data_IF_052300327004
#
_entry.id   IF_052300327004
#
_cell.length_a   1.000
_cell.length_b   1.000
_cell.length_c   1.000
_cell.angle_alpha   90.00
_cell.angle_beta   90.00
_cell.angle_gamma   90.00
#
_symmetry.space_group_name_H-M   'P 1'
#
loop_
_entity.id
_entity.type
_entity.pdbx_description
1 polymer ?
#
# COMPACT_ATOMS: atom_id res chain seq x y z
N UNK A 1 0.62 4.30 -6.57
CA UNK A 1 1.48 3.11 -6.51
C UNK A 1 0.80 2.46 -5.92
N UNK A 2 0.79 0.84 -6.03
CA UNK A 2 -0.02 -0.46 -5.56
C UNK A 2 0.89 -1.20 -5.48
N UNK A 3 0.42 -1.52 -4.28
CA UNK A 3 1.76 -2.83 -3.72
C UNK A 3 0.65 -4.55 -3.10
N UNK A 4 1.10 -4.93 -4.10
CA UNK A 4 0.60 -6.51 -3.92
C UNK A 4 -1.19 -6.36 -3.77
N UNK A 5 -2.03 -6.74 -2.77
CA UNK A 5 -3.49 -6.50 -2.46
C UNK A 5 -3.44 -5.12 -2.95
N UNK A 6 -2.58 -4.39 -2.92
CA UNK A 6 -3.10 -2.45 -2.86
C UNK A 6 -3.43 -2.45 -4.28
N UNK A 7 -3.54 -3.67 -5.62
CA UNK A 7 -3.80 -3.01 -6.86
C UNK A 7 -5.58 -3.33 -7.01
N UNK A 8 -5.84 -3.75 -6.00
CA UNK A 8 -7.70 -3.57 -6.41
C UNK A 8 -8.26 -3.02 -5.39
N UNK A 9 -7.78 -2.29 -4.36
CA UNK A 9 -8.27 -0.74 -4.31
C UNK A 9 -7.65 0.65 -5.07
N UNK A 10 -6.60 0.32 -5.93
CA UNK A 10 -6.01 1.34 -6.47
C UNK A 10 -6.73 1.31 -7.81
N UNK A 11 -7.53 0.64 -8.29
CA UNK A 11 -8.03 -0.06 -9.82
C UNK A 11 -9.38 1.24 -9.86
N UNK A 12 -10.18 1.12 -8.38
CA UNK A 12 -11.23 2.03 -8.66
C UNK A 12 -10.97 3.58 -8.94
N UNK A 13 -9.96 4.67 -8.31
CA UNK A 13 -9.66 5.13 -8.26
C UNK A 13 -8.89 5.59 -9.49
N UNK A 14 -8.03 4.97 -9.96
CA UNK A 14 -7.58 4.99 -11.54
C UNK A 14 -8.43 5.05 -12.44
N UNK A 15 -9.73 4.18 -12.64
CA UNK A 15 -10.81 4.11 -13.61
C UNK A 15 -11.84 4.99 -13.70
N UNK A 16 -11.76 5.82 -12.04
CA UNK A 16 -12.59 7.06 -11.94
C UNK A 16 -11.94 8.39 -12.96
N UNK A 17 -10.66 8.27 -12.55
CA UNK A 17 -9.99 9.60 -12.93
C UNK A 17 -9.86 9.11 -14.17
N UNK A 18 -9.26 8.08 -15.07
CA UNK A 18 -9.71 7.98 -16.52
C UNK A 18 -10.63 8.26 -17.18
N UNK A 19 -12.41 7.90 -16.36
CA UNK A 19 -13.33 8.29 -17.02
C UNK A 19 -13.74 10.22 -17.13
N UNK A 20 -12.77 10.67 -16.14
CA UNK A 20 -12.77 12.14 -16.29
C UNK A 20 -11.91 13.15 -17.10
N UNK A 21 -10.87 12.16 -17.79
CA UNK A 21 -10.45 12.67 -18.87
C UNK A 21 -9.10 12.83 -18.19
N UNK A 22 -8.47 11.89 -16.55
CA UNK A 22 -7.64 12.55 -16.10
C UNK A 22 -6.09 11.35 -16.25
N UNK A 23 -5.47 12.15 -17.08
CA UNK A 23 -3.94 10.58 -17.23
C UNK A 23 -3.68 10.36 -15.84
N UNK A 24 -3.38 9.58 -15.30
CA UNK A 24 -2.60 9.04 -14.32
C UNK A 24 -1.46 7.55 -14.55
N UNK A 25 -0.21 7.37 -13.98
CA UNK A 25 0.83 7.11 -13.85
C UNK A 25 0.04 5.92 -12.53
N UNK A 26 0.63 4.51 -13.34
CA UNK A 26 0.73 3.56 -12.04
C UNK A 26 1.64 2.67 -12.00
N UNK A 27 2.50 3.08 -10.97
CA UNK A 27 3.34 1.98 -10.17
C UNK A 27 2.62 0.76 -9.41
N UNK A 28 3.09 -0.72 -10.49
CA UNK A 28 2.43 -1.61 -9.44
C UNK A 28 3.65 -2.66 -9.51
N UNK A 29 3.91 -2.93 -7.81
CA UNK A 29 4.76 -3.43 -7.22
C UNK A 29 4.39 -5.00 -6.54
N UNK A 30 4.85 -5.63 -7.19
CA UNK A 30 4.62 -7.43 -6.44
C UNK A 30 6.16 -8.05 -5.93
N UNK A 31 5.84 -9.02 -5.30
CA UNK A 31 7.60 -9.73 -4.95
C UNK A 31 7.71 -10.10 -5.88
N UNK A 32 6.94 -11.12 -6.39
CA UNK A 32 7.19 -11.86 -7.84
C UNK A 32 6.23 -12.19 -9.01
N UNK A 33 6.39 -12.49 -10.66
CA UNK A 33 5.21 -12.39 -11.37
C UNK A 33 4.00 -12.84 -10.74
N UNK A 34 4.18 -14.20 -10.19
CA UNK A 34 2.63 -15.12 -9.86
C UNK A 34 2.00 -14.62 -9.12
N UNK A 35 2.54 -13.58 -8.40
CA UNK A 35 1.72 -12.95 -7.24
C UNK A 35 1.34 -11.56 -7.77
N UNK A 36 1.04 -11.09 -8.98
CA UNK A 36 0.84 -10.06 -9.90
C UNK A 36 -0.55 -10.22 -9.75
N UNK A 37 -1.52 -9.01 -9.54
CA UNK A 37 -2.75 -9.32 -10.15
C UNK A 37 -3.41 -7.53 -10.45
N UNK A 38 -4.81 -7.98 -11.05
CA UNK A 38 -4.94 -6.44 -11.50
C UNK A 38 -4.41 -5.99 -12.74
N UNK A 39 -3.60 -6.29 -13.08
CA UNK A 39 -2.60 -5.86 -14.87
C UNK A 39 -3.39 -5.21 -15.43
N UNK A 40 -4.01 -6.41 -15.95
CA UNK A 40 -4.65 -5.75 -17.40
C UNK A 40 -5.54 -5.16 -17.32
N UNK A 41 -6.34 -4.69 -15.98
CA UNK A 41 -7.35 -4.10 -15.78
C UNK A 41 -6.49 -2.75 -15.58
N UNK A 42 -5.60 -2.40 -14.61
CA UNK A 42 -5.26 -1.22 -14.96
C UNK A 42 -4.34 -0.90 -16.23
N UNK A 43 -3.85 -1.54 -17.05
CA UNK A 43 -3.07 -1.28 -18.49
C UNK A 43 -3.91 -0.70 -19.11
N UNK A 44 -5.63 -1.00 -19.32
CA UNK A 44 -6.87 -0.42 -19.71
C UNK A 44 -7.22 0.98 -19.25
N UNK A 45 -7.15 1.21 -17.86
CA UNK A 45 -7.18 2.28 -17.05
C UNK A 45 -6.47 3.24 -17.17
N UNK A 46 -4.99 3.00 -16.80
CA UNK A 46 -3.87 3.79 -16.56
C UNK A 46 -3.78 4.77 -17.91
N UNK A 47 -3.34 6.14 -17.52
CA UNK A 47 -2.09 6.24 -19.20
C UNK A 47 -1.03 5.50 -18.97
N UNK A 48 -0.05 5.09 -18.17
CA UNK A 48 0.77 4.18 -18.21
C UNK A 48 0.81 3.61 -17.05
N UNK A 49 1.33 1.99 -17.47
CA UNK A 49 1.73 1.26 -16.23
C UNK A 49 3.01 0.48 -16.19
N UNK A 50 3.37 1.23 -15.60
CA UNK A 50 4.96 0.30 -14.65
C UNK A 50 5.10 -0.52 -13.74
N UNK A 51 5.26 -1.97 -14.15
CA UNK A 51 5.63 -3.12 -13.08
C UNK A 51 6.77 -3.49 -12.84
N UNK A 52 6.69 -3.92 -11.41
CA UNK A 52 7.94 -4.12 -10.29
C UNK A 52 7.73 -5.10 -9.97
N UNK A 53 8.86 -5.91 -9.97
CA UNK A 53 8.69 -7.16 -8.86
C UNK A 53 10.43 -7.41 -8.49
N UNK A 54 10.17 -7.51 -7.12
CA UNK A 54 11.33 -7.61 -6.08
C UNK A 54 12.63 -8.45 -6.54
N UNK A 55 12.11 -9.84 -6.94
CA UNK A 55 12.72 -10.82 -7.71
C UNK A 55 13.41 -9.98 -8.91
N UNK A 56 12.84 -9.39 -10.15
CA UNK A 56 12.96 -8.57 -10.89
C UNK A 56 12.62 -10.43 -12.07
N UNK A 57 11.54 -10.91 -11.95
CA UNK A 57 10.95 -11.72 -12.76
C UNK A 57 9.94 -11.26 -13.42
N UNK A 58 9.29 -10.04 -13.10
CA UNK A 58 8.79 -9.24 -14.26
C UNK A 58 8.93 -8.19 -14.87
N UNK A 59 9.15 -7.65 -15.78
CA UNK A 59 9.28 -6.44 -16.18
C UNK A 59 10.61 -5.73 -15.15
N UNK A 60 10.30 -4.38 -14.16
CA UNK A 60 11.34 -4.09 -14.06
C UNK A 60 12.03 -4.63 -12.35
N UNK A 61 13.29 -4.73 -12.59
CA UNK A 61 13.48 -5.51 -10.92
C UNK A 61 13.90 -4.26 -9.76
N UNK A 62 13.05 -4.48 -8.55
CA UNK A 62 13.13 -3.51 -7.73
C UNK A 62 11.79 -3.08 -7.16
N UNK A 63 11.85 -2.11 -5.92
CA UNK A 63 10.45 -1.50 -5.18
C UNK A 63 9.87 -0.86 -5.92
N UNK A 64 8.68 -0.73 -5.69
CA UNK A 64 7.81 0.70 -6.37
C UNK A 64 8.52 1.98 -5.96
N UNK A 65 9.31 2.07 -5.32
CA UNK A 65 9.82 3.45 -5.05
C UNK A 65 11.21 3.78 -5.66
N UNK A 66 11.76 2.53 -6.47
CA UNK A 66 12.99 2.65 -6.95
C UNK A 66 12.58 2.67 -8.35
N UNK A 67 11.13 2.31 -8.68
CA UNK A 67 10.46 2.81 -10.32
C UNK A 67 10.60 4.46 -10.07
N UNK A 68 9.72 4.98 -8.88
CA UNK A 68 9.75 5.83 -8.68
C UNK A 68 10.62 7.24 -9.04
N UNK A 69 11.81 6.86 -8.40
CA UNK A 69 12.99 7.17 -8.71
C UNK A 69 13.30 7.27 -9.87
N UNK A 70 12.99 6.37 -10.53
CA UNK A 70 14.11 6.33 -12.50
C UNK A 70 12.48 7.26 -12.81
N UNK A 71 11.48 7.46 -13.11
CA UNK A 71 10.34 8.15 -13.21
C UNK A 71 10.96 10.01 -13.33
N UNK A 72 11.39 10.01 -12.03
CA UNK A 72 11.05 11.50 -11.43
C UNK A 72 12.97 11.85 -11.75
N UNK A 73 13.68 11.02 -11.65
CA UNK A 73 15.20 11.60 -11.75
C UNK A 73 15.98 11.58 -12.91
N UNK A 74 15.42 10.26 -13.76
CA UNK A 74 16.17 10.04 -14.83
C UNK A 74 15.45 10.00 -15.84
N UNK A 75 13.97 10.17 -16.39
CA UNK A 75 13.17 10.35 -17.18
C UNK A 75 12.34 11.83 -17.03
N UNK A 76 12.64 12.12 -16.01
CA UNK A 76 12.11 13.59 -15.68
C UNK A 76 10.99 13.75 -15.36
N UNK A 77 10.44 13.07 -15.22
CA UNK A 77 8.62 13.22 -15.22
C UNK A 77 8.48 13.92 -13.90
N UNK A 78 6.95 14.67 -13.79
CA UNK A 78 6.47 15.35 -12.70
C UNK A 78 5.28 14.89 -12.72
N UNK A 79 5.41 15.38 -11.27
CA UNK A 79 3.86 14.31 -10.63
C UNK A 79 3.28 15.95 -9.45
N UNK A 80 2.21 16.26 -10.02
CA UNK A 80 1.97 17.11 -9.05
C UNK A 80 1.32 16.24 -8.15
N UNK A 81 0.70 14.65 -7.70
CA UNK A 81 0.03 14.01 -6.44
C UNK A 81 0.53 13.05 -6.61
N UNK A 82 0.63 12.21 -5.50
CA UNK A 82 1.10 10.55 -5.33
C UNK A 82 -0.26 9.85 -4.24
N UNK A 83 -0.56 8.81 -4.41
CA UNK A 83 -1.93 8.00 -4.26
C UNK A 83 -0.70 6.78 -3.79
N UNK A 84 -0.83 6.31 -2.54
CA UNK A 84 0.11 4.99 -1.97
C UNK A 84 -1.00 3.93 -1.52
N UNK A 85 -1.46 2.88 -1.84
CA UNK A 85 -1.55 1.94 -1.27
C UNK A 85 -1.11 0.81 -1.13
N UNK A 86 -0.92 0.02 0.21
CA UNK A 86 -0.23 -1.46 0.21
C UNK A 86 0.08 -1.49 1.44
N UNK A 87 1.28 -2.12 2.09
CA UNK A 87 1.59 -2.38 3.04
C UNK A 87 2.14 -1.38 3.95
N UNK A 88 2.09 -1.08 5.46
CA UNK A 88 2.44 -0.06 5.92
C UNK A 88 3.68 0.71 5.65
N UNK A 89 4.65 -0.93 5.73
CA UNK A 89 6.42 -0.19 5.53
C UNK A 89 6.59 0.40 3.98
N UNK A 90 5.79 0.18 2.88
CA UNK A 90 5.81 0.07 1.58
C UNK A 90 5.59 1.60 1.64
N UNK A 91 4.30 1.96 2.47
CA UNK A 91 3.67 3.35 2.43
C UNK A 91 4.29 4.26 3.16
N UNK A 92 5.20 3.63 4.44
CA UNK A 92 6.21 4.64 4.94
C UNK A 92 7.29 5.28 4.12
N UNK A 93 8.16 4.20 3.30
CA UNK A 93 9.17 4.65 2.99
C UNK A 93 8.85 5.18 1.23
N UNK A 94 7.39 5.35 0.82
CA UNK A 94 7.73 6.13 -0.54
C UNK A 94 6.74 7.29 0.09
N UNK A 95 6.00 7.24 1.05
CA UNK A 95 5.76 8.61 1.93
C UNK A 95 7.45 9.55 2.24
N UNK A 96 8.16 9.27 2.42
CA UNK A 96 9.31 9.89 3.11
C UNK A 96 9.83 9.99 1.50
N UNK A 97 9.68 9.18 0.54
CA UNK A 97 10.39 9.51 -0.97
C UNK A 97 9.87 10.56 -1.67
N UNK A 98 8.56 10.39 -1.31
CA UNK A 98 7.47 11.51 -2.48
C UNK A 98 7.60 12.62 -1.51
N UNK A 99 8.21 13.18 -0.38
CA UNK A 99 8.40 14.19 0.93
C UNK A 99 9.42 15.09 -0.04
N UNK A 100 10.80 13.98 0.12
CA UNK A 100 11.81 14.31 -0.59
C UNK A 100 12.12 15.00 -1.56
N UNK A 101 11.11 13.98 -3.09
CA UNK A 101 10.71 14.69 -3.99
C UNK A 101 9.79 16.05 -3.80
N UNK A 102 9.15 16.40 -2.92
CA UNK A 102 8.48 17.48 -2.75
C UNK A 102 6.71 17.37 -3.41
N UNK A 103 6.62 16.05 -3.43
CA UNK A 103 4.94 15.20 -4.14
C UNK A 103 4.46 15.59 -3.08
N UNK A 104 2.78 15.82 -2.99
CA UNK A 104 2.26 15.61 -2.03
C UNK A 104 1.31 14.37 -2.49
N UNK A 105 1.20 14.05 -0.81
CA UNK A 105 0.81 12.47 -1.29
C UNK A 105 -0.26 11.74 0.13
N UNK A 106 -1.15 11.27 -0.65
CA UNK A 106 -2.16 10.59 0.28
C UNK A 106 -1.91 8.89 0.24
N UNK A 107 -2.23 8.58 1.52
CA UNK A 107 -1.59 7.43 1.75
C UNK A 107 -3.61 6.80 2.35
N UNK A 108 -3.57 5.37 2.18
CA UNK A 108 -5.40 4.38 2.63
C UNK A 108 -4.31 3.81 3.89
N UNK A 109 -4.65 4.11 4.92
CA UNK A 109 -4.28 3.28 5.87
C UNK A 109 -5.23 1.76 6.04
N UNK A 110 -4.70 1.03 6.99
CA UNK A 110 -5.06 -0.31 6.80
C UNK A 110 -4.77 -0.56 8.42
N UNK A 111 -4.83 0.46 9.53
CA UNK A 111 -5.15 -0.16 10.95
C UNK A 111 -6.28 -1.51 11.47
N UNK A 112 -6.09 -2.06 12.33
CA UNK A 112 -6.87 -2.55 12.99
C UNK A 112 -8.71 -2.16 13.04
N UNK A 113 -9.42 -2.98 12.54
CA UNK A 113 -10.92 -2.05 12.32
C UNK A 113 -11.67 -3.03 13.02
N UNK A 114 -12.75 -2.80 14.54
CA UNK A 114 -13.95 -3.13 14.49
C UNK A 114 -15.08 -3.41 14.45
N UNK A 115 -15.65 -2.00 14.91
CA UNK A 115 -17.22 -1.49 14.14
C UNK A 115 -16.81 -1.01 13.17
N UNK A 116 -15.74 -0.16 12.07
CA UNK A 116 -16.02 0.66 11.05
C UNK A 116 -16.51 1.86 11.12
N UNK A 117 -17.73 2.39 12.13
CA UNK A 117 -18.19 3.72 12.56
C UNK A 117 -18.26 4.44 13.04
N UNK A 118 -17.28 4.46 13.98
CA UNK A 118 -16.28 5.43 14.88
C UNK A 118 -16.75 5.20 16.12
N UNK A 119 -17.26 4.04 16.69
CA UNK A 119 -17.48 4.13 18.54
C UNK A 119 -16.81 3.61 18.80
N UNK A 120 -15.65 2.88 18.82
CA UNK A 120 -14.74 1.95 18.68
C UNK A 120 -13.47 2.69 19.64
N UNK A 121 -12.79 3.46 18.37
CA UNK A 121 -11.51 4.26 18.41
C UNK A 121 -10.30 2.67 17.77
N UNK A 122 -11.18 1.67 17.84
CA UNK A 122 -9.58 0.45 17.17
C UNK A 122 -8.86 1.14 16.01
N UNK A 123 -9.50 1.74 14.99
CA UNK A 123 -8.92 2.19 13.87
C UNK A 123 -8.15 3.64 14.31
N UNK A 124 -8.12 3.86 15.26
CA UNK A 124 -7.28 5.25 15.65
C UNK A 124 -5.87 5.17 15.17
N UNK A 125 -5.08 6.62 14.37
CA UNK A 125 -3.99 6.81 13.75
C UNK A 125 -3.57 8.47 14.64
N UNK A 126 -2.58 8.63 14.51
CA UNK A 126 -1.79 9.98 14.64
C UNK A 126 -1.54 10.62 13.21
N UNK A 127 -2.42 11.80 13.05
CA UNK A 127 -1.77 12.49 11.79
C UNK A 127 -1.87 13.96 11.91
N UNK A 128 -0.53 14.48 11.93
CA UNK A 128 -0.54 15.84 12.08
C UNK A 128 -0.28 16.63 13.61
N UNK A 129 -0.13 15.15 14.42
CA UNK A 129 0.13 15.21 16.23
C UNK A 129 -1.54 15.31 16.43
N UNK A 130 -2.50 14.77 15.58
CA UNK A 130 -3.90 14.72 16.11
C UNK A 130 -4.62 13.46 16.23
N UNK A 131 -4.88 12.71 17.33
CA UNK A 131 -5.60 11.80 17.13
C UNK A 131 -7.23 11.84 16.00
N UNK A 132 -6.93 10.39 15.03
CA UNK A 132 -7.99 10.21 13.35
C UNK A 132 -8.41 8.73 14.29
N UNK A 133 -9.48 8.84 13.81
CA UNK A 133 -9.93 7.43 13.87
C UNK A 133 -10.48 6.93 11.92
N UNK A 134 -9.36 6.25 11.51
CA UNK A 134 -9.38 5.69 10.05
C UNK A 134 -10.33 5.30 9.56
N UNK A 135 -11.58 4.82 9.80
CA UNK A 135 -13.14 4.31 9.79
C UNK A 135 -14.01 5.70 9.39
N UNK A 136 -13.75 7.04 10.07
CA UNK A 136 -14.55 8.04 9.99
C UNK A 136 -13.69 9.41 9.72
N UNK A 137 -12.54 9.48 9.57
CA UNK A 137 -11.99 10.67 9.15
C UNK A 137 -11.61 10.19 7.90
N UNK A 138 -11.23 8.83 7.43
CA UNK A 138 -10.23 8.76 6.27
C UNK A 138 -10.89 7.59 5.68
N UNK A 139 -10.31 6.42 5.51
CA UNK A 139 -8.94 5.92 5.83
C UNK A 139 -7.87 6.49 4.97
N UNK A 140 -7.84 7.78 3.89
CA UNK A 140 -7.05 8.64 2.96
C UNK A 140 -6.54 9.61 4.10
N UNK A 141 -5.36 9.72 3.84
CA UNK A 141 -4.48 10.92 4.79
C UNK A 141 -3.63 11.56 4.14
N UNK A 142 -2.82 12.44 4.78
CA UNK A 142 -2.05 12.86 4.33
C UNK A 142 -0.38 12.26 4.74
N UNK A 143 0.31 11.44 3.58
CA UNK A 143 1.25 10.61 4.06
C UNK A 143 2.38 11.17 5.19
N UNK A 144 2.76 12.91 4.34
CA UNK A 144 3.93 13.13 5.24
C UNK A 144 3.50 13.52 6.58
N UNK A 145 1.94 13.17 7.17
CA UNK A 145 1.94 13.39 8.25
C UNK A 145 1.26 12.53 9.15
N UNK A 146 1.05 11.33 8.95
CA UNK A 146 0.86 9.80 9.23
C UNK A 146 2.16 9.67 10.59
N UNK A 147 1.77 8.87 11.71
CA UNK A 147 2.99 8.28 12.54
C UNK A 147 2.70 7.25 12.28
N UNK A 148 3.73 6.51 11.28
CA UNK A 148 4.12 5.20 10.70
C UNK A 148 4.40 4.13 12.11
N UNK A 149 5.52 4.69 13.07
CA UNK A 149 5.74 3.46 14.22
C UNK A 149 4.78 3.60 14.97
N UNK A 150 3.82 4.57 15.47
CA UNK A 150 3.02 3.58 16.13
C UNK A 150 1.74 3.12 15.15
N UNK A 151 1.34 3.30 14.29
CA UNK A 151 0.27 2.79 13.00
C UNK A 151 0.85 1.01 12.71
N UNK A 152 2.01 0.83 12.78
CA UNK A 152 2.46 -0.53 12.66
C UNK A 152 2.70 -0.89 13.75
N UNK A 153 3.36 -0.25 14.99
CA UNK A 153 3.10 -0.92 16.38
C UNK A 153 2.10 -1.50 16.67
N UNK A 154 1.07 -0.40 16.20
CA UNK A 154 -0.64 -1.06 17.02
C UNK A 154 -0.84 -2.16 15.42
N UNK A 155 -0.69 -2.31 14.53
CA UNK A 155 -0.86 -3.31 13.30
C UNK A 155 -0.41 -5.10 14.35
N UNK A 156 0.97 -4.70 15.00
CA UNK A 156 1.52 -5.93 15.11
C UNK A 156 0.75 -6.33 16.75
N UNK A 157 -0.32 -5.73 17.35
CA UNK A 157 -0.47 -5.91 18.78
C UNK A 157 -1.19 -7.33 19.21
N UNK A 158 -1.86 -7.56 18.20
CA UNK A 158 -2.52 -9.27 18.68
C UNK A 158 -1.43 -10.45 17.58
N UNK A 159 -0.20 -9.77 17.04
CA UNK A 159 0.65 -10.81 16.65
C UNK A 159 1.57 -11.77 18.20
N UNK A 160 0.58 -12.72 18.61
CA UNK A 160 0.76 -12.85 19.94
C UNK A 160 1.96 -13.92 19.45
N UNK A 161 2.56 -15.02 20.39
CA UNK A 161 3.52 -16.23 19.48
C UNK A 161 2.32 -17.60 19.71
N UNK A 162 1.48 -17.40 20.89
CA UNK A 162 0.49 -18.63 21.35
C UNK A 162 -0.64 -17.86 19.87
N UNK A 163 -1.03 -17.00 19.83
CA UNK A 163 -2.37 -16.70 18.79
C UNK A 163 -1.77 -17.36 17.90
N UNK A 164 -0.48 -16.93 16.62
CA UNK A 164 -0.13 -17.88 15.49
C UNK A 164 -0.11 -19.05 16.31
N UNK A 165 0.44 -19.95 17.16
CA UNK A 165 0.16 -20.97 16.85
C UNK A 165 -0.78 -21.55 16.61
N UNK A 166 -2.24 -20.64 17.43
CA UNK A 166 -3.49 -21.08 17.57
C UNK A 166 -4.20 -20.97 16.35
N UNK A 167 -3.68 -20.14 15.45
CA UNK A 167 -4.18 -19.76 14.34
C UNK A 167 -3.67 -20.70 13.07
N UNK A 168 -2.86 -21.49 13.22
CA UNK A 168 -2.34 -22.24 12.61
C UNK A 168 -2.69 -23.35 12.58
N UNK A 169 -3.49 -23.63 13.80
CA UNK A 169 -4.29 -25.22 14.48
C UNK A 169 -5.63 -25.27 13.65
N UNK A 170 -6.32 -23.57 13.91
CA UNK A 170 -7.72 -23.37 13.73
C UNK A 170 -7.45 -23.17 11.91
N UNK A 171 -6.80 -22.78 11.37
CA UNK A 171 -6.87 -22.46 9.53
C UNK A 171 -6.15 -23.88 9.49
N UNK A 172 -5.23 -24.62 9.78
CA UNK A 172 -4.66 -25.63 9.11
C UNK A 172 -4.06 -25.77 7.86
N UNK A 173 -4.31 -26.37 7.13
CA UNK A 173 -4.33 -26.14 5.86
C UNK A 173 -4.95 -25.35 4.77
N UNK A 174 -6.32 -24.63 5.26
CA UNK A 174 -7.36 -23.93 4.38
C UNK A 174 -6.46 -22.91 3.64
N UNK A 175 -5.42 -22.19 4.33
CA UNK A 175 -4.74 -20.72 3.18
C UNK A 175 -3.62 -21.68 2.99
N UNK A 176 -3.14 -22.00 1.67
CA UNK A 176 -2.11 -22.16 1.30
C UNK A 176 -1.41 -21.15 0.04
N UNK A 177 -1.79 -20.21 0.31
CA UNK A 177 -1.50 -19.10 -0.37
C UNK A 177 -0.42 -18.22 0.51
N UNK A 178 1.07 -18.16 0.15
CA UNK A 178 1.89 -17.43 0.73
C UNK A 178 2.35 -15.99 0.59
N UNK A 179 1.11 -15.25 0.75
CA UNK A 179 0.67 -13.94 0.14
C UNK A 179 1.40 -12.94 1.26
N UNK A 180 1.78 -13.39 2.65
CA UNK A 180 1.99 -12.54 3.75
C UNK A 180 3.15 -13.73 4.34
N UNK A 181 4.25 -13.20 4.41
CA UNK A 181 5.33 -13.91 4.81
C UNK A 181 5.45 -13.69 6.47
N UNK A 182 4.59 -14.09 6.72
CA UNK A 182 3.79 -14.36 8.82
C UNK A 182 4.32 -15.63 8.82
N UNK A 183 5.18 -16.53 8.05
CA UNK A 183 5.94 -17.70 8.04
C UNK A 183 7.47 -17.13 8.47
N UNK A 184 7.76 -17.27 9.47
CA UNK A 184 9.50 -17.57 9.68
C UNK A 184 9.62 -18.06 9.82
N UNK A 185 10.81 -18.08 8.49
CA UNK A 185 11.70 -19.01 7.48
C UNK A 185 12.36 -19.88 8.70
N UNK A 186 12.16 -21.40 8.81
CA UNK A 186 13.17 -21.80 9.28
C UNK A 186 14.19 -21.94 9.04
#
# INVERSE_FOLDING_TARGET
>A
MAGGVGAAPVYPQVKWMHEHGIAVDVILGSRNKDLLIYEDKLKNAAGNLYVTTDDGSYEFKGTGSDMLKELVNNQGKKYDHAIIIGPMIMMKFTSMLTKELGIPTTVSLNPIMVDGTGMCGACRVTVGGEVKFACVDGPEFDGHLVNYDESMRRQAMYKTEEGKAQLEVEEGNTHSHGGCGCRGDK
#
